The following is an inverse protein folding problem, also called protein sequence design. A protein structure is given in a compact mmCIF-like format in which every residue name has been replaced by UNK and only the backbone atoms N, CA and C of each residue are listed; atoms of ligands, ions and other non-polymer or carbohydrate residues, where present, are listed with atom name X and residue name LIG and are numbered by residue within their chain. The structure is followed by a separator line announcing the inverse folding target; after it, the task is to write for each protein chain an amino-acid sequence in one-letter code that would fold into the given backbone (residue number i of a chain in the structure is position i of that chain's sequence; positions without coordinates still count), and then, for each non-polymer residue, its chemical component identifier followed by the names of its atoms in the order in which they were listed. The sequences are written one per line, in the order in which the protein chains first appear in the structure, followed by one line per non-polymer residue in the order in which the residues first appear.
data_IF_020403437985
#
_entry.id   IF_020403437985
#
_cell.length_a   1.000
_cell.length_b   1.000
_cell.length_c   1.000
_cell.angle_alpha   90.00
_cell.angle_beta   90.00
_cell.angle_gamma   90.00
#
_symmetry.space_group_name_H-M   'P 1'
#
loop_
_entity.id
_entity.type
_entity.pdbx_description
1 polymer ?
#
# COMPACT_ATOMS: atom_id res chain seq x y z
N UNK A 1 -15.36 9.94 9.42
CA UNK A 1 -15.47 8.73 8.17
C UNK A 1 -13.79 8.53 7.99
N UNK A 2 -13.53 7.00 8.30
CA UNK A 2 -12.06 6.44 8.16
C UNK A 2 -11.42 6.87 6.82
N UNK A 3 -10.48 7.73 6.68
CA UNK A 3 -10.26 8.13 5.14
C UNK A 3 -9.17 7.39 4.61
N UNK A 4 -8.64 6.23 5.00
CA UNK A 4 -8.40 5.25 4.24
C UNK A 4 -9.29 4.24 3.80
N UNK A 5 -10.44 4.22 4.36
CA UNK A 5 -11.89 2.94 3.74
C UNK A 5 -11.78 4.25 2.57
N UNK A 6 -12.29 5.22 2.62
CA UNK A 6 -12.51 5.99 1.75
C UNK A 6 -11.63 5.85 0.32
N UNK A 7 -10.54 5.87 0.15
CA UNK A 7 -9.20 6.03 -0.21
C UNK A 7 -9.55 4.32 -0.73
N UNK A 8 -9.84 3.26 0.12
CA UNK A 8 -9.56 2.25 -0.45
C UNK A 8 -11.25 1.44 -1.26
N UNK A 9 -12.18 2.04 -0.92
CA UNK A 9 -13.40 2.18 -1.62
C UNK A 9 -13.12 2.94 -2.89
N UNK A 10 -12.83 3.99 -3.39
CA UNK A 10 -12.59 4.99 -4.46
C UNK A 10 -11.68 3.84 -5.31
N UNK A 11 -10.37 2.94 -4.62
CA UNK A 11 -9.43 1.92 -5.34
C UNK A 11 -10.22 1.15 -5.75
N UNK A 12 -11.25 0.24 -5.36
CA UNK A 12 -11.84 -0.72 -5.83
C UNK A 12 -12.85 -0.32 -6.67
N UNK A 13 -13.34 0.26 -6.38
CA UNK A 13 -14.38 0.96 -8.00
C UNK A 13 -13.45 1.61 -9.08
N UNK A 14 -12.29 2.24 -8.80
CA UNK A 14 -11.26 2.21 -10.28
C UNK A 14 -10.90 0.89 -10.85
N UNK A 15 -10.82 -0.31 -9.86
CA UNK A 15 -10.84 -1.53 -10.56
C UNK A 15 -11.72 -2.52 -10.74
N UNK A 16 -12.90 -1.98 -10.73
CA UNK A 16 -13.87 -2.66 -11.22
C UNK A 16 -14.71 -3.58 -10.22
N UNK A 17 -13.88 -3.65 -8.81
CA UNK A 17 -13.88 -4.92 -7.65
C UNK A 17 -15.12 -4.85 -6.67
N UNK A 18 -16.30 -3.72 -6.88
CA UNK A 18 -17.22 -3.93 -6.13
C UNK A 18 -18.19 -4.48 -6.27
N UNK A 19 -17.99 -5.76 -5.59
CA UNK A 19 -18.63 -6.55 -5.45
C UNK A 19 -19.84 -7.46 -6.62
N UNK A 20 -19.69 -8.73 -6.67
CA UNK A 20 -19.94 -9.74 -8.15
C UNK A 20 -19.29 -10.80 -8.73
N UNK A 21 -18.57 -9.70 -9.43
CA UNK A 21 -17.39 -10.32 -10.10
C UNK A 21 -16.05 -10.74 -9.69
N UNK A 22 -15.47 -10.88 -8.31
CA UNK A 22 -14.40 -10.50 -7.68
C UNK A 22 -13.66 -11.96 -8.78
N UNK A 23 -14.10 -13.27 -8.58
CA UNK A 23 -14.37 -14.56 -9.36
C UNK A 23 -13.82 -14.49 -10.79
N UNK A 24 -14.33 -13.31 -11.16
CA UNK A 24 -14.13 -12.96 -12.71
C UNK A 24 -13.38 -11.77 -12.88
N UNK A 25 -12.58 -11.55 -11.87
CA UNK A 25 -12.16 -10.14 -12.12
C UNK A 25 -10.42 -10.35 -12.64
N UNK A 26 -9.85 -9.63 -13.26
CA UNK A 26 -8.49 -9.86 -14.08
C UNK A 26 -7.92 -9.79 -12.70
N UNK A 27 -7.02 -11.14 -12.57
CA UNK A 27 -5.83 -11.39 -11.06
C UNK A 27 -4.95 -10.27 -11.30
N UNK A 28 -4.59 -9.51 -12.18
CA UNK A 28 -3.62 -8.01 -12.35
C UNK A 28 -4.55 -7.06 -11.41
N UNK A 29 -6.32 -7.15 -11.59
CA UNK A 29 -6.60 -6.25 -10.81
C UNK A 29 -6.95 -6.44 -9.30
N UNK A 30 -6.65 -7.25 -9.28
CA UNK A 30 -6.75 -8.39 -7.46
C UNK A 30 -5.63 -8.16 -7.19
N UNK A 31 -4.61 -8.18 -7.72
CA UNK A 31 -3.03 -7.75 -7.48
C UNK A 31 -2.60 -6.48 -6.90
N UNK A 32 -3.46 -5.80 -7.82
CA UNK A 32 -3.12 -3.90 -8.06
C UNK A 32 -3.74 -4.03 -6.56
N UNK A 33 -5.06 -3.76 -6.33
CA UNK A 33 -5.62 -3.72 -5.36
C UNK A 33 -4.62 -4.54 -3.74
N UNK A 34 -4.96 -5.42 -3.91
CA UNK A 34 -3.82 -6.27 -2.96
C UNK A 34 -2.52 -5.53 -2.45
N UNK A 35 -1.71 -5.11 -3.76
CA UNK A 35 -0.54 -4.08 -3.24
C UNK A 35 -0.34 -2.93 -2.41
N UNK A 36 -1.61 -2.26 -3.14
CA UNK A 36 -2.28 -0.63 -2.30
C UNK A 36 -2.38 -0.83 -1.33
N UNK A 37 -3.52 -1.90 -0.61
CA UNK A 37 -3.68 -2.32 0.64
C UNK A 37 -2.27 -2.81 1.63
N UNK A 38 -1.53 -3.46 1.11
CA UNK A 38 -0.33 -3.77 1.84
C UNK A 38 0.79 -2.78 2.23
N UNK A 39 0.53 -1.55 0.82
CA UNK A 39 1.48 -0.13 0.99
C UNK A 39 0.99 0.40 2.03
N UNK A 40 -0.71 0.65 1.95
CA UNK A 40 -1.33 1.48 3.44
C UNK A 40 -1.07 0.85 4.86
N UNK A 41 -1.21 -0.15 4.76
CA UNK A 41 -0.96 -1.14 6.01
C UNK A 41 0.25 -0.87 6.63
N UNK A 42 1.51 -0.89 5.70
CA UNK A 42 3.07 -0.72 5.75
C UNK A 42 2.85 0.59 6.55
N UNK A 43 2.58 2.00 5.48
CA UNK A 43 2.28 3.22 6.28
C UNK A 43 1.98 3.32 7.50
N UNK A 44 0.87 2.63 7.91
CA UNK A 44 0.28 2.66 9.09
C UNK A 44 1.35 2.00 10.36
N UNK A 45 1.91 1.51 9.87
CA UNK A 45 3.16 0.56 10.82
C UNK A 45 2.22 -1.07 11.13
N UNK A 46 1.23 -1.22 10.79
CA UNK A 46 0.17 -2.64 11.01
C UNK A 46 1.41 -3.82 10.54
N UNK A 47 1.72 -3.28 9.50
CA UNK A 47 2.54 -4.78 9.03
C UNK A 47 4.15 -4.28 8.79
N UNK A 48 4.88 -5.23 8.56
CA UNK A 48 6.73 -5.16 8.06
C UNK A 48 6.16 -4.43 7.03
N UNK A 49 6.86 -3.13 6.50
CA UNK A 49 6.54 -2.56 4.98
C UNK A 49 7.90 -3.37 4.75
N UNK A 50 8.01 -3.25 3.13
CA UNK A 50 8.93 -3.58 1.88
C UNK A 50 10.64 -2.62 1.93
N UNK A 51 10.63 -1.62 3.33
CA UNK A 51 11.54 -1.27 3.48
C UNK A 51 12.57 -1.23 4.11
N UNK A 52 13.33 -1.99 3.45
CA UNK A 52 14.46 -1.68 4.35
C UNK A 52 15.35 -0.63 4.23
N UNK A 53 14.99 0.13 5.25
CA UNK A 53 15.41 1.61 5.62
C UNK A 53 16.94 1.06 5.65
N UNK A 54 17.51 1.25 4.48
CA UNK A 54 19.42 1.33 4.63
C UNK A 54 19.66 2.53 5.08
N UNK A 55 20.40 2.82 6.33
CA UNK A 55 20.64 3.61 7.31
C UNK A 55 21.69 4.61 5.41
N UNK A 56 20.29 6.28 5.67
CA UNK A 56 21.02 6.73 5.03
C UNK A 56 21.69 8.24 5.74
N UNK A 57 22.06 7.62 7.01
CA UNK A 57 22.92 8.01 7.71
C UNK A 57 24.26 7.92 7.20
N UNK A 58 24.41 9.38 6.69
CA UNK A 58 26.26 9.33 6.12
C UNK A 58 26.83 10.06 6.98
N UNK A 59 27.85 9.48 7.51
CA UNK A 59 28.61 10.64 8.71
C UNK A 59 29.21 11.60 8.52
N UNK A 60 29.15 12.58 9.31
CA UNK A 60 29.89 13.93 9.13
C UNK A 60 30.84 13.58 8.79
N UNK A 61 31.81 14.47 7.48
CA UNK A 61 33.26 14.03 7.91
C UNK A 61 33.59 14.83 8.92
N UNK A 62 34.28 14.18 10.08
CA UNK A 62 34.72 14.83 11.65
C UNK A 62 35.10 16.13 11.29
N UNK A 63 34.44 16.96 11.56
CA UNK A 63 34.94 18.86 12.31
C UNK A 63 35.83 18.39 13.56
N UNK A 64 37.56 19.09 13.36
CA UNK A 64 37.92 19.45 14.31
C UNK A 64 37.76 19.80 15.74
#
# INVERSE_FOLDING_TARGET
MNDLAVYLAAEARRLGLESGALEHAPPEAVQTFAQRVLHELAALGLIRGNEELGCWATPRPGGH
#
